data_IF_862125263280
#
_entry.id   IF_862125263280
#
_cell.length_a   1.000
_cell.length_b   1.000
_cell.length_c   1.000
_cell.angle_alpha   90.00
_cell.angle_beta   90.00
_cell.angle_gamma   90.00
#
_symmetry.space_group_name_H-M   'P 1'
#
loop_
_entity.id
_entity.type
_entity.pdbx_description
1 polymer ?
#
# COMPACT_ATOMS: atom_id res chain seq x y z
N UNK A 1 16.59 -19.33 -8.53
CA UNK A 1 15.74 -20.12 -7.98
C UNK A 1 14.10 -19.38 -8.27
N UNK A 2 13.09 -19.79 -8.14
CA UNK A 2 11.66 -19.05 -8.02
C UNK A 2 12.26 -17.83 -6.59
N UNK A 3 12.27 -16.71 -7.00
CA UNK A 3 12.41 -15.48 -5.53
C UNK A 3 11.23 -15.68 -5.13
N UNK A 4 11.42 -16.05 -3.46
CA UNK A 4 10.37 -16.39 -2.95
C UNK A 4 9.21 -14.41 -2.53
N UNK A 5 7.85 -14.51 -2.69
CA UNK A 5 7.02 -13.52 -2.35
C UNK A 5 7.71 -12.84 -1.15
N UNK A 6 7.99 -11.31 -2.25
CA UNK A 6 8.82 -10.41 -0.91
C UNK A 6 8.10 -9.89 0.22
N UNK A 7 6.92 -10.03 0.23
CA UNK A 7 6.22 -9.85 1.25
C UNK A 7 5.58 -10.86 2.01
N UNK A 8 5.46 -11.33 3.35
CA UNK A 8 5.29 -12.64 3.80
C UNK A 8 3.95 -12.36 3.89
N UNK A 9 2.90 -13.30 3.68
CA UNK A 9 1.57 -13.44 4.46
C UNK A 9 1.86 -14.00 6.17
N UNK A 10 0.60 -12.96 6.76
CA UNK A 10 0.75 -13.17 8.30
C UNK A 10 -0.04 -14.35 8.31
N UNK A 11 0.04 -15.22 9.31
CA UNK A 11 -0.64 -16.46 10.00
C UNK A 11 -2.06 -16.66 10.58
N UNK A 12 -1.94 -15.18 11.22
CA UNK A 12 -3.13 -14.48 11.54
C UNK A 12 -4.15 -13.99 10.11
N UNK A 13 -5.56 -14.78 10.14
CA UNK A 13 -5.97 -14.67 8.96
C UNK A 13 -7.03 -12.93 9.11
N UNK A 14 -6.99 -12.96 10.54
CA UNK A 14 -7.54 -11.40 10.87
C UNK A 14 -6.67 -10.41 10.99
N UNK A 15 -5.17 -10.57 10.61
CA UNK A 15 -4.59 -9.61 10.52
C UNK A 15 -4.93 -8.48 9.40
N UNK A 16 -5.01 -7.15 9.47
CA UNK A 16 -5.00 -6.32 8.68
C UNK A 16 -3.60 -5.57 7.67
N UNK A 17 -3.77 -5.97 5.88
CA UNK A 17 -2.82 -5.58 4.61
C UNK A 17 -2.41 -4.42 4.56
N UNK A 18 -1.82 -3.25 4.73
CA UNK A 18 -1.75 -1.46 3.90
C UNK A 18 -0.75 -1.83 3.07
N UNK A 19 -1.41 -2.58 2.01
CA UNK A 19 0.00 -2.76 0.71
C UNK A 19 0.36 -0.64 -0.40
N UNK A 20 1.19 -0.46 -0.16
CA UNK A 20 1.79 0.76 -0.39
C UNK A 20 2.47 0.49 -1.93
N UNK A 21 2.06 1.14 -3.03
CA UNK A 21 3.08 0.16 -4.11
C UNK A 21 2.81 2.08 -5.12
N UNK A 22 3.93 2.37 -5.43
CA UNK A 22 4.39 3.51 -6.24
C UNK A 22 5.15 3.31 -7.30
N UNK A 23 4.27 3.85 -8.85
CA UNK A 23 4.91 3.49 -9.96
C UNK A 23 5.11 2.12 -10.18
N UNK A 24 6.15 1.18 -10.66
CA UNK A 24 6.33 -0.36 -10.81
C UNK A 24 5.81 -0.84 -9.67
N UNK A 25 6.03 -0.51 -8.70
CA UNK A 25 6.12 -1.37 -6.90
C UNK A 25 4.66 -1.94 -6.94
N UNK A 26 3.80 -1.54 -7.73
CA UNK A 26 2.11 -2.55 -7.62
C UNK A 26 2.93 -4.33 -8.30
N UNK A 27 3.87 -4.44 -8.86
CA UNK A 27 3.64 -5.86 -8.92
C UNK A 27 3.71 -6.70 -8.08
N UNK A 28 4.63 -6.79 -6.66
CA UNK A 28 4.33 -7.13 -5.87
C UNK A 28 3.14 -8.00 -5.05
N UNK A 29 2.61 -6.83 -5.11
CA UNK A 29 1.13 -6.58 -4.46
C UNK A 29 0.15 -7.59 -5.39
N UNK A 30 0.38 -7.81 -6.66
CA UNK A 30 -0.82 -8.61 -7.29
C UNK A 30 -0.65 -10.07 -7.27
N UNK A 31 0.98 -10.51 -6.75
CA UNK A 31 1.16 -11.75 -6.60
C UNK A 31 0.74 -11.72 -5.55
N UNK A 32 0.97 -11.15 -3.94
CA UNK A 32 0.15 -11.37 -3.13
C UNK A 32 -1.63 -11.10 -2.91
N UNK A 33 -1.74 -10.24 -3.41
CA UNK A 33 -3.29 -10.44 -3.20
C UNK A 33 -3.65 -11.51 -3.97
N UNK A 34 -3.50 -11.79 -4.91
CA UNK A 34 -3.23 -13.15 -5.66
C UNK A 34 -3.50 -14.58 -4.85
N UNK A 35 -2.45 -15.05 -4.25
CA UNK A 35 -1.85 -15.87 -3.27
C UNK A 35 -3.16 -15.80 -1.87
N UNK A 36 -3.40 -14.19 -1.40
CA UNK A 36 -4.33 -14.41 -0.32
C UNK A 36 -5.52 -14.99 -0.51
N UNK A 37 -6.59 -14.38 -1.49
CA UNK A 37 -7.38 -14.83 -1.75
C UNK A 37 -7.67 -16.70 -2.59
N UNK A 38 -6.42 -16.79 -3.26
CA UNK A 38 -6.51 -18.03 -3.90
C UNK A 38 -6.11 -19.42 -3.43
N UNK A 39 -4.95 -18.95 -2.62
CA UNK A 39 -4.39 -20.25 -2.19
C UNK A 39 -4.37 -20.07 -0.25
N UNK A 40 -4.32 -18.93 0.51
CA UNK A 40 -4.64 -18.84 1.73
C UNK A 40 -6.52 -18.56 1.93
N UNK A 41 -6.98 -18.17 0.98
CA UNK A 41 -8.63 -18.35 1.62
C UNK A 41 -9.06 -17.58 2.89
N UNK A 42 -10.71 -17.34 2.86
CA UNK A 42 -11.21 -17.31 3.80
C UNK A 42 -10.35 -15.83 4.55
N UNK A 43 -9.68 -14.92 4.33
CA UNK A 43 -9.43 -13.81 4.84
C UNK A 43 -10.05 -12.74 5.37
N UNK A 44 -10.00 -12.41 6.81
CA UNK A 44 -11.03 -11.91 7.35
C UNK A 44 -10.30 -10.01 7.88
N UNK A 45 -8.91 -9.97 7.62
CA UNK A 45 -8.49 -8.72 7.98
C UNK A 45 -8.61 -8.35 6.76
N UNK A 46 -8.66 -6.43 6.99
CA UNK A 46 -8.78 -5.63 6.13
C UNK A 46 -7.56 -5.42 4.93
N UNK A 47 -7.80 -5.70 4.05
CA UNK A 47 -6.36 -5.76 2.54
C UNK A 47 -6.82 -4.28 2.18
N UNK A 48 -6.25 -2.99 2.11
CA UNK A 48 -6.06 -2.16 1.54
C UNK A 48 -4.81 -1.30 0.72
N UNK A 49 -4.90 -1.74 -0.72
CA UNK A 49 -3.87 -1.28 -1.59
C UNK A 49 -4.14 0.35 -2.08
N UNK A 50 -3.14 0.87 -1.45
CA UNK A 50 -2.99 2.61 -2.49
C UNK A 50 -1.79 2.39 -3.55
N UNK A 51 -2.06 2.89 -4.19
CA UNK A 51 -1.24 2.92 -5.62
C UNK A 51 -1.67 4.20 -6.66
N UNK A 52 0.06 4.37 -7.11
CA UNK A 52 -0.25 5.85 -7.75
C UNK A 52 0.80 5.59 -8.30
N UNK A 53 0.76 7.09 -9.28
CA UNK A 53 1.75 7.11 -10.58
C UNK A 53 2.29 8.80 -10.74
N UNK A 54 3.28 8.95 -10.71
CA UNK A 54 4.48 9.67 -10.55
C UNK A 54 4.56 10.17 -12.22
N UNK A 55 4.09 9.47 -12.93
CA UNK A 55 4.09 10.21 -14.35
C UNK A 55 3.02 9.67 -15.28
N UNK A 56 2.82 10.12 -16.26
CA UNK A 56 1.68 9.67 -17.20
C UNK A 56 1.48 8.30 -17.78
N UNK A 57 3.48 8.45 -18.08
CA UNK A 57 3.93 6.78 -18.61
C UNK A 57 3.38 5.37 -17.53
N UNK A 58 3.26 5.85 -16.33
CA UNK A 58 3.42 4.96 -15.06
C UNK A 58 2.24 4.64 -14.98
N UNK A 59 1.32 6.00 -15.37
CA UNK A 59 0.10 5.62 -14.79
C UNK A 59 -1.01 4.76 -16.02
N UNK A 60 -0.48 5.26 -17.14
CA UNK A 60 -0.65 4.03 -17.94
C UNK A 60 -0.45 2.77 -18.37
N UNK A 61 1.13 2.31 -17.48
CA UNK A 61 1.53 0.97 -17.30
C UNK A 61 0.24 0.64 -15.91
N UNK A 62 -0.12 1.23 -15.48
CA UNK A 62 -0.54 1.14 -14.31
C UNK A 62 -2.05 0.69 -14.19
N UNK A 63 -2.82 1.22 -15.65
CA UNK A 63 -4.17 1.28 -16.09
C UNK A 63 -3.93 -0.45 -16.67
N UNK A 64 -3.17 -0.38 -17.68
CA UNK A 64 -3.26 -1.94 -18.11
C UNK A 64 -3.13 -2.92 -17.05
N UNK A 65 -2.66 -2.79 -16.57
CA UNK A 65 -2.57 -3.90 -15.11
C UNK A 65 -3.51 -4.01 -14.11
N UNK A 66 -4.37 -2.97 -14.16
CA UNK A 66 -5.45 -2.77 -12.64
C UNK A 66 -6.41 -3.28 -13.15
N UNK A 67 -7.06 -4.13 -14.24
CA UNK A 67 -8.18 -4.90 -14.46
C UNK A 67 -7.81 -6.69 -14.09
N UNK A 68 -6.41 -6.37 -13.12
CA UNK A 68 -5.94 -7.88 -12.63
C UNK A 68 -6.56 -8.05 -11.41
N UNK A 69 -7.20 -6.58 -10.42
CA UNK A 69 -6.99 -6.54 -9.01
C UNK A 69 -9.16 -6.13 -8.92
N UNK A 70 -10.07 -5.86 -10.19
CA UNK A 70 -10.94 -6.28 -10.87
C UNK A 70 -11.57 -7.27 -10.15
N UNK A 71 -11.12 -8.36 -10.03
CA UNK A 71 -11.61 -9.74 -9.92
C UNK A 71 -11.54 -10.18 -8.44
N UNK A 72 -11.13 -9.23 -7.59
CA UNK A 72 -10.89 -9.16 -5.64
C UNK A 72 -11.91 -7.94 -5.35
N UNK A 73 -12.24 -7.62 -6.14
CA UNK A 73 -13.28 -6.15 -5.62
C UNK A 73 -14.51 -7.06 -5.13
N UNK A 74 -14.93 -7.56 -5.50
CA UNK A 74 -15.81 -8.63 -4.91
C UNK A 74 -15.99 -9.20 -3.23
N UNK A 75 -14.65 -9.20 -2.95
CA UNK A 75 -14.08 -9.46 -1.79
C UNK A 75 -14.56 -8.69 -0.59
N UNK A 76 -15.21 -9.35 0.32
CA UNK A 76 -15.50 -8.23 1.60
C UNK A 76 -14.39 -7.19 2.27
N UNK A 77 -13.04 -8.01 2.00
CA UNK A 77 -12.12 -7.60 2.86
C UNK A 77 -11.38 -6.82 1.88
N UNK A 78 -11.43 -6.53 0.82
CA UNK A 78 -9.89 -6.01 -0.44
C UNK A 78 -10.90 -4.80 -0.71
N UNK A 79 -10.08 -3.93 -0.42
CA UNK A 79 -10.14 -2.22 -1.08
C UNK A 79 -8.91 -1.50 -1.90
N UNK A 80 -8.68 -1.30 -3.56
CA UNK A 80 -7.79 -0.04 -3.85
C UNK A 80 -7.98 1.11 -4.09
N UNK A 81 -6.82 1.75 -3.87
CA UNK A 81 -7.28 3.64 -3.58
C UNK A 81 -6.01 3.94 -4.89
N UNK A 82 -6.65 5.03 -5.49
CA UNK A 82 -5.57 5.36 -6.27
C UNK A 82 -4.90 7.16 -5.93
N UNK A 83 -3.55 6.96 -5.48
CA UNK A 83 -3.40 8.41 -5.83
C UNK A 83 -2.70 8.80 -7.15
N UNK A 84 -3.80 9.55 -7.49
CA UNK A 84 -3.55 10.30 -8.95
C UNK A 84 -2.83 11.71 -8.16
N UNK A 85 -2.22 12.04 -8.74
CA UNK A 85 -1.55 13.12 -9.10
C UNK A 85 -2.63 14.56 -10.17
N UNK A 86 -2.99 15.68 -9.50
CA UNK A 86 -4.07 15.86 -10.06
C UNK A 86 -3.63 16.82 -11.40
N UNK A 87 -2.20 16.98 -11.43
CA UNK A 87 -1.20 17.52 -12.55
C UNK A 87 -0.47 16.41 -13.26
N UNK A 88 -0.67 15.98 -13.94
CA UNK A 88 0.48 15.00 -14.54
C UNK A 88 1.66 15.94 -15.89
N UNK A 89 1.31 16.96 -15.24
CA UNK A 89 2.74 17.51 -16.06
C UNK A 89 3.88 17.18 -14.90
N UNK A 90 5.02 16.64 -15.65
CA UNK A 90 6.15 16.08 -15.17
C UNK A 90 7.28 16.76 -13.53
N UNK A 91 6.69 17.47 -13.27
CA UNK A 91 7.30 18.26 -11.72
C UNK A 91 6.78 18.35 -10.83
N UNK A 92 5.62 17.83 -10.66
CA UNK A 92 4.45 18.16 -9.65
C UNK A 92 4.91 16.79 -8.84
N UNK A 93 4.93 17.20 -7.50
CA UNK A 93 4.75 16.00 -6.18
C UNK A 93 3.93 15.13 -6.36
N UNK A 94 3.58 13.83 -5.96
CA UNK A 94 2.46 13.34 -5.87
C UNK A 94 1.30 13.56 -4.86
N UNK A 95 0.78 14.13 -5.66
CA UNK A 95 -0.59 14.79 -4.77
C UNK A 95 -1.25 13.89 -3.70
N UNK A 96 -0.72 13.40 -2.84
CA UNK A 96 -0.92 12.28 -1.86
C UNK A 96 -2.20 12.78 -1.29
N UNK A 97 -2.12 14.33 -0.46
CA UNK A 97 -3.73 15.00 -0.48
C UNK A 97 -4.70 14.31 -1.11
N UNK A 98 -5.21 14.78 -1.97
CA UNK A 98 -6.32 14.40 -3.02
C UNK A 98 -6.83 12.74 -2.89
N UNK A 99 -5.62 11.95 -2.52
CA UNK A 99 -5.86 10.50 -2.31
C UNK A 99 -5.82 9.67 -0.79
N UNK A 100 -6.10 10.91 -0.33
CA UNK A 100 -6.13 10.26 1.06
C UNK A 100 -7.10 11.23 2.20
N UNK A 101 -7.54 12.49 1.80
CA UNK A 101 -8.27 12.97 2.42
C UNK A 101 -9.66 12.54 2.79
N UNK A 102 -10.48 11.42 2.12
CA UNK A 102 -11.58 11.16 2.29
C UNK A 102 -11.44 9.45 3.31
N UNK A 103 -9.93 9.34 3.39
CA UNK A 103 -9.65 8.37 3.92
C UNK A 103 -8.32 8.03 5.06
N UNK A 104 -8.02 9.43 5.11
CA UNK A 104 -7.08 10.04 6.14
C UNK A 104 -6.98 9.58 7.59
N UNK A 105 -8.34 8.86 8.37
CA UNK A 105 -8.49 8.66 9.26
C UNK A 105 -8.79 6.76 9.23
N UNK A 106 -9.32 6.81 7.93
CA UNK A 106 -8.98 4.81 8.12
C UNK A 106 -7.31 4.24 8.09
N UNK A 107 -6.48 4.96 7.09
CA UNK A 107 -5.07 4.61 6.99
C UNK A 107 -4.88 4.91 8.51
N UNK A 108 -4.59 5.56 8.94
CA UNK A 108 -4.44 6.24 10.10
C UNK A 108 -5.17 5.22 11.48
N UNK A 109 -6.09 4.72 11.21
CA UNK A 109 -6.65 3.56 12.92
C UNK A 109 -6.08 2.00 11.88
N UNK A 110 -5.48 2.12 11.07
CA UNK A 110 -5.19 1.14 10.36
C UNK A 110 -3.46 1.04 10.89
N UNK A 111 -3.05 2.02 10.25
CA UNK A 111 -1.29 2.06 11.15
C UNK A 111 -1.36 2.01 12.54
N UNK A 112 -2.26 2.82 13.27
CA UNK A 112 -2.13 2.44 15.07
C UNK A 112 -2.79 1.21 15.48
N UNK A 113 -3.42 0.49 14.59
CA UNK A 113 -3.75 -1.00 15.04
C UNK A 113 -2.19 -2.33 15.28
N UNK A 114 -2.34 -2.79 16.23
CA UNK A 114 -1.28 -3.56 16.61
C UNK A 114 -1.13 -4.46 15.44
N UNK A 115 -2.43 -4.88 15.09
CA UNK A 115 -2.46 -6.37 14.06
C UNK A 115 -2.22 -5.96 12.48
N UNK A 116 -2.33 -4.39 12.20
CA UNK A 116 -1.93 -4.27 11.09
C UNK A 116 -0.28 -4.69 10.33
N UNK A 117 -0.17 -5.21 9.27
CA UNK A 117 1.23 -5.33 8.95
C UNK A 117 1.22 -4.17 7.58
N UNK A 118 2.41 -3.44 7.08
CA UNK A 118 1.95 -2.54 6.41
C UNK A 118 3.19 -2.47 5.20
N UNK A 119 2.98 -3.25 4.18
CA UNK A 119 4.01 -3.52 3.41
C UNK A 119 4.23 -2.41 1.80
N UNK A 120 5.63 -1.96 1.81
CA UNK A 120 5.78 -0.39 1.01
C UNK A 120 6.97 -1.11 -0.22
N UNK A 121 6.40 -1.12 -1.52
CA UNK A 121 7.09 -1.28 -2.90
C UNK A 121 7.03 -0.05 -3.67
N UNK A 122 8.55 0.45 -4.58
CA UNK A 122 8.26 1.50 -4.81
C UNK A 122 9.68 2.01 -5.09
N UNK A 123 10.83 2.99 -5.62
CA UNK A 123 11.40 3.41 -5.43
C UNK A 123 12.05 4.03 -4.29
N UNK A 124 13.79 4.26 -4.03
CA UNK A 124 13.66 4.96 -2.68
C UNK A 124 13.01 6.04 -1.78
N UNK A 125 12.95 7.06 -2.60
CA UNK A 125 12.50 8.25 -2.32
C UNK A 125 11.25 8.28 -2.47
N UNK A 126 10.04 7.07 -2.03
CA UNK A 126 9.19 6.34 -1.88
C UNK A 126 9.12 6.98 -0.15
N UNK A 127 10.09 6.64 0.43
CA UNK A 127 9.98 6.79 2.01
C UNK A 127 9.65 8.02 2.25
N UNK A 128 10.47 8.73 1.97
CA UNK A 128 10.41 10.47 2.61
C UNK A 128 9.07 11.45 2.19
N UNK A 129 8.48 10.42 0.88
CA UNK A 129 7.45 10.37 0.61
C UNK A 129 5.81 10.43 1.44
N UNK A 130 6.51 9.35 1.58
CA UNK A 130 5.54 8.20 3.18
C UNK A 130 5.61 9.16 4.32
N UNK A 131 6.76 9.48 4.55
CA UNK A 131 6.97 9.85 5.97
C UNK A 131 6.24 11.42 5.95
N UNK A 132 6.07 11.94 4.92
CA UNK A 132 5.75 13.51 5.08
C UNK A 132 4.23 13.29 4.84
N UNK A 133 3.37 11.98 4.06
CA UNK A 133 2.26 11.81 4.07
C UNK A 133 1.57 11.36 5.54
N UNK A 134 2.04 10.26 6.13
CA UNK A 134 1.52 10.09 7.14
C UNK A 134 2.14 11.13 8.51
N UNK A 135 3.08 11.67 8.30
CA UNK A 135 3.03 13.10 9.41
C UNK A 135 1.95 13.94 9.45
N UNK A 136 1.67 14.09 8.25
CA UNK A 136 -0.14 15.38 7.65
C UNK A 136 -1.25 14.81 8.36
N UNK A 137 -1.50 13.48 8.33
CA UNK A 137 -2.36 12.84 9.28
C UNK A 137 -2.16 12.38 10.51
N UNK A 138 -0.99 11.65 10.98
CA UNK A 138 -0.76 11.02 12.42
C UNK A 138 0.19 12.26 13.09
N UNK A 139 0.42 13.26 12.42
CA UNK A 139 0.94 14.35 12.95
C UNK A 139 2.44 13.99 13.98
N UNK A 140 2.51 14.25 14.69
CA UNK A 140 3.81 14.25 16.03
C UNK A 140 4.31 12.89 16.44
N UNK A 141 2.89 12.02 16.16
CA UNK A 141 2.73 10.29 17.06
C UNK A 141 3.36 9.95 15.59
N UNK A 142 3.64 9.97 14.61
CA UNK A 142 4.09 9.43 13.43
C UNK A 142 5.60 8.74 13.44
N UNK A 143 6.30 9.61 13.91
CA UNK A 143 7.72 8.79 13.81
C UNK A 143 7.59 7.90 15.14
N UNK A 144 7.13 7.89 16.10
CA UNK A 144 6.71 6.56 17.45
C UNK A 144 6.61 5.89 16.59
N UNK A 145 4.91 5.95 16.10
CA UNK A 145 4.31 4.46 15.60
C UNK A 145 4.98 3.91 14.19
N UNK A 146 5.79 4.69 13.35
CA UNK A 146 6.89 4.03 12.92
C UNK A 146 7.90 3.34 13.31
N UNK A 147 8.25 3.25 14.06
CA UNK A 147 9.11 2.71 15.03
C UNK A 147 8.43 1.84 15.51
N UNK A 148 7.23 1.48 15.93
CA UNK A 148 6.83 0.11 16.58
C UNK A 148 6.32 -0.44 15.64
N UNK A 149 6.06 -0.52 14.47
CA UNK A 149 5.52 -1.04 13.65
C UNK A 149 6.89 -1.42 12.91
N UNK A 150 8.01 -0.96 12.69
CA UNK A 150 9.66 -1.25 12.08
C UNK A 150 9.81 -2.33 13.39
N UNK A 151 9.64 -2.53 14.62
CA UNK A 151 10.47 -2.81 15.83
C UNK A 151 9.56 -4.21 15.90
N UNK A 152 8.00 -4.42 15.31
CA UNK A 152 7.36 -5.44 15.23
C UNK A 152 7.40 -6.30 13.93
N UNK A 153 8.38 -5.97 13.46
CA UNK A 153 8.80 -6.74 11.77
C UNK A 153 7.20 -6.17 11.03
N UNK A 154 6.17 -5.17 11.38
CA UNK A 154 5.14 -4.88 10.73
C UNK A 154 5.49 -3.94 9.71
N UNK A 155 6.29 -3.26 9.73
CA UNK A 155 6.84 -2.41 8.65
C UNK A 155 7.94 -3.13 7.71
N UNK A 156 7.35 -3.84 6.18
CA UNK A 156 8.30 -4.38 5.26
C UNK A 156 8.17 -3.66 4.42
N UNK A 157 9.94 -3.22 3.68
CA UNK A 157 10.26 -2.65 2.12
C UNK A 157 10.78 -3.32 1.23
N UNK A 158 9.69 -3.30 0.05
CA UNK A 158 10.96 -3.21 -1.27
C UNK A 158 11.04 -2.63 -2.29
N UNK A 159 12.50 -1.83 -1.59
CA UNK A 159 12.69 -0.56 -2.77
C UNK A 159 14.38 -0.41 -3.28
N UNK A 160 14.04 0.08 -4.17
CA UNK A 160 14.76 0.05 -5.24
C UNK A 160 15.63 1.25 -5.85
#
# INVERSE_FOLDING_TARGET
>A
GPFGMPFKVPADKSASLLLIGLGTGIAPFRALVKHLYTEVGDWEGKVRLLYGARSGLELLYMNDKRDDFARYYDEKTFAAFKALSPRPNWADPIAWDFAIEDRAEEIWNMLDDDHTFVYVAGLAPVRDALDDLFASIGGEAWPKRKAELIASDRWVELLY
#
